data_IF_562597039554
#
_entry.id   IF_562597039554
#
_cell.length_a   1.000
_cell.length_b   1.000
_cell.length_c   1.000
_cell.angle_alpha   90.00
_cell.angle_beta   90.00
_cell.angle_gamma   90.00
#
_symmetry.space_group_name_H-M   'P 1'
#
loop_
_entity.id
_entity.type
_entity.pdbx_description
1 polymer ?
#
# COMPACT_ATOMS: atom_id res chain seq x y z
N UNK A 1 1.90 -16.82 -12.38
CA UNK A 1 1.98 -16.86 -10.67
C UNK A 1 0.62 -15.75 -10.23
N UNK A 2 -0.27 -15.70 -9.19
CA UNK A 2 -1.45 -14.96 -8.64
C UNK A 2 -0.67 -13.99 -7.52
N UNK A 3 0.31 -14.52 -7.31
CA UNK A 3 0.57 -13.90 -5.42
C UNK A 3 1.35 -12.28 -6.23
N UNK A 4 1.65 -11.58 -4.94
CA UNK A 4 2.56 -10.29 -5.61
C UNK A 4 3.91 -10.93 -5.29
N UNK A 5 4.18 -10.23 -6.39
CA UNK A 5 5.73 -10.16 -6.49
C UNK A 5 6.54 -9.58 -5.44
N UNK A 6 5.83 -8.87 -4.93
CA UNK A 6 6.60 -7.09 -4.38
C UNK A 6 7.10 -6.32 -5.36
N UNK A 7 8.98 -6.22 -4.99
CA UNK A 7 10.05 -5.66 -5.77
C UNK A 7 11.06 -7.12 -6.85
N UNK A 8 10.41 -8.08 -6.54
CA UNK A 8 10.34 -9.05 -7.34
C UNK A 8 11.56 -9.75 -6.94
N UNK A 9 12.23 -9.46 -5.51
CA UNK A 9 12.94 -10.03 -4.82
C UNK A 9 12.92 -11.32 -3.35
N UNK A 10 11.91 -10.70 -2.61
CA UNK A 10 11.50 -11.33 -1.59
C UNK A 10 10.83 -12.47 -1.99
N UNK A 11 11.22 -13.32 -1.06
CA UNK A 11 11.02 -15.17 -1.05
C UNK A 11 9.57 -15.08 -0.49
N UNK A 12 9.03 -15.86 -1.28
CA UNK A 12 7.62 -16.42 -0.23
C UNK A 12 7.99 -17.58 0.65
N UNK A 13 7.12 -17.79 1.28
CA UNK A 13 7.03 -18.50 2.06
C UNK A 13 6.41 -19.90 1.30
N UNK A 14 7.33 -21.01 0.81
CA UNK A 14 6.26 -22.35 0.43
C UNK A 14 6.42 -23.32 1.04
N UNK A 15 5.47 -24.21 1.12
CA UNK A 15 4.92 -25.45 1.47
C UNK A 15 4.45 -26.43 0.37
N UNK A 16 4.20 -27.85 1.09
CA UNK A 16 3.72 -28.94 0.21
C UNK A 16 2.33 -29.45 0.39
N UNK A 17 1.27 -29.08 -0.47
CA UNK A 17 -0.34 -29.68 -0.44
C UNK A 17 -0.31 -31.08 0.14
N UNK A 18 -0.17 -31.79 1.33
CA UNK A 18 -0.02 -33.06 1.01
C UNK A 18 -1.88 -33.73 0.80
N UNK A 19 -2.64 -32.74 0.43
CA UNK A 19 -4.48 -33.66 -0.18
C UNK A 19 -4.33 -33.53 -1.48
N UNK A 20 -3.52 -32.36 -2.00
CA UNK A 20 -3.11 -32.45 -3.72
C UNK A 20 -2.00 -33.14 -4.11
N UNK A 21 -1.61 -34.28 -4.08
CA UNK A 21 -0.05 -34.88 -4.40
C UNK A 21 0.84 -34.65 -3.87
N UNK A 22 1.31 -34.02 -2.90
CA UNK A 22 2.66 -32.51 -2.42
C UNK A 22 2.60 -31.43 -3.27
N UNK A 23 1.72 -31.35 -3.60
CA UNK A 23 1.81 -29.66 -4.73
C UNK A 23 2.20 -28.51 -4.31
N UNK A 24 2.88 -28.10 -4.78
CA UNK A 24 4.21 -26.81 -4.04
C UNK A 24 3.22 -25.78 -4.15
N UNK A 25 2.66 -24.83 -3.14
CA UNK A 25 1.74 -23.73 -2.55
C UNK A 25 2.91 -22.79 -2.18
N UNK A 26 2.54 -21.25 -2.17
CA UNK A 26 2.80 -20.10 -1.54
C UNK A 26 2.35 -19.64 -0.57
N UNK A 27 2.45 -18.93 0.11
CA UNK A 27 1.70 -18.45 1.34
C UNK A 27 1.91 -16.25 0.48
N UNK A 28 0.70 -15.52 0.29
CA UNK A 28 0.60 -15.13 -0.52
C UNK A 28 1.14 -13.81 0.03
N UNK A 29 2.00 -12.62 -0.37
CA UNK A 29 2.39 -11.18 0.79
C UNK A 29 1.27 -10.54 0.17
N UNK A 30 0.31 -10.47 -0.79
CA UNK A 30 -0.83 -9.45 -1.06
C UNK A 30 -1.57 -10.19 -1.86
N UNK A 31 -3.07 -10.11 -1.34
CA UNK A 31 -4.22 -10.34 -2.63
C UNK A 31 -4.57 -9.02 -3.64
N UNK A 32 -3.48 -8.44 -3.95
CA UNK A 32 -3.48 -7.38 -5.31
C UNK A 32 -4.34 -7.60 -6.44
N UNK A 33 -3.81 -9.10 -7.15
CA UNK A 33 -4.06 -9.60 -8.35
C UNK A 33 -5.47 -10.68 -8.33
N UNK A 34 -5.62 -10.84 -6.88
CA UNK A 34 -6.26 -11.83 -6.80
C UNK A 34 -7.54 -11.30 -6.63
N UNK A 35 -7.93 -10.15 -5.95
CA UNK A 35 -9.18 -9.19 -5.99
C UNK A 35 -9.82 -8.98 -7.17
N UNK A 36 -9.16 -8.30 -7.89
CA UNK A 36 -9.57 -8.11 -9.27
C UNK A 36 -9.90 -9.37 -10.43
N UNK A 37 -9.08 -10.38 -9.96
CA UNK A 37 -9.80 -11.58 -10.87
C UNK A 37 -11.06 -12.24 -9.67
N UNK A 38 -11.21 -12.09 -8.61
CA UNK A 38 -12.31 -12.16 -7.60
C UNK A 38 -13.63 -11.63 -8.46
N UNK A 39 -13.31 -9.95 -8.46
CA UNK A 39 -14.35 -8.96 -8.93
C UNK A 39 -15.23 -9.39 -10.16
N UNK A 40 -13.95 -9.91 -11.55
CA UNK A 40 -14.25 -10.83 -12.74
C UNK A 40 -15.41 -11.85 -12.88
N UNK A 41 -14.79 -13.11 -11.46
CA UNK A 41 -15.48 -14.21 -11.69
C UNK A 41 -16.99 -14.25 -10.94
N UNK A 42 -16.58 -13.13 -10.25
CA UNK A 42 -18.39 -12.97 -9.58
C UNK A 42 -19.28 -11.95 -10.16
N UNK A 43 -18.82 -11.54 -10.96
CA UNK A 43 -19.28 -10.45 -12.15
C UNK A 43 -20.23 -9.03 -11.18
N UNK A 44 -19.12 -8.91 -10.60
CA UNK A 44 -19.70 -7.41 -9.42
C UNK A 44 -19.63 -6.23 -10.50
N UNK A 45 -20.73 -5.18 -10.03
CA UNK A 45 -21.16 -4.82 -10.70
C UNK A 45 -20.48 -3.75 -9.94
N UNK A 46 -20.02 -2.45 -11.38
CA UNK A 46 -19.52 -1.19 -11.72
C UNK A 46 -20.07 -0.78 -9.91
N UNK A 47 -19.44 0.30 -8.86
CA UNK A 47 -19.34 0.73 -8.44
C UNK A 47 -19.40 -0.08 -6.40
N UNK A 48 -19.45 -0.92 -6.99
CA UNK A 48 -19.50 -2.51 -6.07
C UNK A 48 -17.61 -2.40 -6.00
N UNK A 49 -17.44 -3.59 -4.79
CA UNK A 49 -16.41 -4.08 -4.36
C UNK A 49 -16.33 -5.53 -3.27
N UNK A 50 -15.36 -5.67 -3.15
CA UNK A 50 -14.87 -6.63 -1.99
C UNK A 50 -13.64 -6.17 -1.17
N UNK A 51 -13.81 -6.72 0.57
CA UNK A 51 -12.67 -6.41 0.87
C UNK A 51 -12.24 -7.52 1.52
N UNK A 52 -11.07 -7.73 2.21
CA UNK A 52 -10.23 -9.23 2.95
C UNK A 52 -9.72 -8.93 3.72
N UNK A 53 -9.56 -9.49 5.32
CA UNK A 53 -8.99 -9.15 6.26
C UNK A 53 -7.83 -10.14 6.06
N UNK A 54 -7.08 -9.59 5.24
CA UNK A 54 -5.38 -10.29 4.76
C UNK A 54 -4.54 -10.65 5.92
N UNK A 55 -3.63 -11.64 5.58
CA UNK A 55 -2.74 -12.06 6.37
C UNK A 55 -1.76 -12.24 5.32
N UNK A 56 0.09 -11.79 6.04
CA UNK A 56 0.89 -12.65 4.66
C UNK A 56 2.09 -12.78 6.00
N UNK A 57 2.67 -13.32 5.27
CA UNK A 57 4.33 -13.59 5.59
C UNK A 57 5.38 -12.88 4.92
N UNK A 58 6.16 -12.15 5.78
CA UNK A 58 7.06 -11.25 4.58
C UNK A 58 8.70 -11.92 5.01
N UNK A 59 8.73 -13.24 4.87
CA UNK A 59 9.90 -14.05 5.56
C UNK A 59 11.45 -12.81 5.35
N UNK A 60 11.97 -12.21 4.44
CA UNK A 60 12.70 -11.36 4.01
C UNK A 60 12.91 -10.04 4.41
N UNK A 61 11.63 -9.65 5.22
CA UNK A 61 11.52 -8.20 5.70
C UNK A 61 12.48 -7.86 6.86
N UNK A 62 13.00 -6.69 6.65
CA UNK A 62 13.98 -6.15 7.92
C UNK A 62 13.15 -5.34 8.92
N UNK A 63 13.04 -6.23 10.24
CA UNK A 63 12.66 -6.07 11.09
C UNK A 63 12.74 -4.57 12.05
N UNK A 64 11.74 -3.31 12.40
CA UNK A 64 11.87 -1.95 12.66
C UNK A 64 10.71 -1.89 14.10
N UNK A 65 10.43 -0.67 13.99
CA UNK A 65 9.23 0.12 14.97
C UNK A 65 8.11 -0.66 14.32
N UNK A 66 8.28 -0.44 12.50
CA UNK A 66 6.71 0.03 11.28
C UNK A 66 6.74 -1.57 10.85
N UNK A 67 7.72 -2.66 10.50
CA UNK A 67 7.80 -3.33 9.36
C UNK A 67 8.27 -4.88 10.72
N UNK A 68 7.25 -5.86 10.39
CA UNK A 68 7.00 -6.91 10.77
C UNK A 68 7.05 -8.30 9.82
N UNK A 69 7.55 -9.63 10.59
CA UNK A 69 7.25 -10.60 9.49
C UNK A 69 5.65 -10.78 9.17
N UNK A 70 5.01 -10.77 10.41
CA UNK A 70 3.43 -10.81 10.21
C UNK A 70 2.94 -9.41 9.22
N UNK A 71 2.34 -9.67 8.28
CA UNK A 71 1.69 -8.29 7.55
C UNK A 71 0.33 -8.71 7.79
N UNK A 72 -0.88 -8.05 8.24
CA UNK A 72 -2.36 -7.70 8.33
C UNK A 72 -2.71 -6.25 6.91
N UNK A 73 -3.70 -6.49 6.35
CA UNK A 73 -3.91 -5.55 5.99
C UNK A 73 -5.73 -5.45 5.68
N UNK A 74 -6.54 -4.64 5.43
CA UNK A 74 -8.06 -4.34 4.99
C UNK A 74 -7.25 -4.14 3.33
N UNK A 75 -7.65 -5.30 2.44
CA UNK A 75 -7.28 -5.32 1.01
C UNK A 75 -8.39 -5.19 0.51
N UNK A 76 -8.67 -4.38 -0.45
CA UNK A 76 -9.76 -3.75 -1.12
C UNK A 76 -9.63 -3.34 -2.09
N UNK A 77 -11.20 -3.61 -2.93
CA UNK A 77 -10.50 -3.79 -4.49
C UNK A 77 -12.29 -3.57 -4.82
N UNK A 78 -12.61 -2.09 -5.50
CA UNK A 78 -13.84 -1.96 -6.34
C UNK A 78 -13.87 -1.71 -7.76
N UNK A 79 -15.22 -2.31 -8.54
CA UNK A 79 -15.45 -2.12 -10.18
C UNK A 79 -15.60 -0.66 -10.21
N UNK A 80 -14.55 -0.08 -11.33
CA UNK A 80 -15.15 1.67 -11.98
C UNK A 80 -15.45 1.66 -13.09
N UNK A 81 -15.70 3.01 -13.95
CA UNK A 81 -15.92 2.82 -15.35
C UNK A 81 -14.85 3.31 -15.98
N UNK A 82 -14.74 3.45 -17.01
CA UNK A 82 -13.30 3.90 -17.90
C UNK A 82 -13.37 5.30 -17.65
N UNK A 83 -14.42 6.47 -17.71
CA UNK A 83 -14.60 7.87 -17.27
C UNK A 83 -13.74 8.21 -15.97
N UNK A 84 -14.02 7.12 -14.99
CA UNK A 84 -13.81 6.97 -13.45
C UNK A 84 -11.79 6.93 -13.49
N UNK A 85 -11.18 6.72 -14.26
CA UNK A 85 -9.67 6.54 -14.75
C UNK A 85 -9.05 7.86 -14.60
N UNK A 86 -9.16 8.59 -13.82
CA UNK A 86 -8.98 10.18 -13.40
C UNK A 86 -8.25 10.57 -12.47
N UNK A 87 -7.44 11.28 -12.04
CA UNK A 87 -6.90 11.74 -11.09
C UNK A 87 -8.06 12.07 -9.86
N UNK A 88 -8.62 12.66 -10.20
CA UNK A 88 -9.88 13.02 -9.26
C UNK A 88 -11.02 12.28 -8.97
N UNK A 89 -10.78 11.02 -9.52
CA UNK A 89 -11.50 10.50 -9.07
C UNK A 89 -10.50 9.41 -7.98
N UNK A 90 -9.67 9.08 -8.01
CA UNK A 90 -8.27 8.81 -7.15
C UNK A 90 -8.79 9.40 -6.13
N UNK A 91 -8.54 10.74 -6.15
CA UNK A 91 -8.64 11.78 -4.87
C UNK A 91 -9.52 11.83 -4.31
N UNK A 92 -10.94 11.27 -4.95
CA UNK A 92 -12.74 11.57 -4.04
C UNK A 92 -12.46 10.16 -2.90
N UNK A 93 -11.93 9.01 -3.77
CA UNK A 93 -11.74 7.85 -3.02
C UNK A 93 -10.98 7.65 -2.01
N UNK A 94 -9.72 8.65 -1.96
CA UNK A 94 -8.39 8.61 -0.79
C UNK A 94 -9.34 9.35 -0.06
N UNK A 95 -9.78 10.58 -0.35
CA UNK A 95 -10.90 11.63 0.97
C UNK A 95 -11.55 10.72 1.61
N UNK A 96 -12.50 9.75 1.30
CA UNK A 96 -13.32 9.30 1.64
C UNK A 96 -12.68 8.00 2.56
N UNK A 97 -11.59 7.24 2.72
CA UNK A 97 -10.83 6.06 3.16
C UNK A 97 -10.27 7.47 4.40
N UNK A 98 -10.00 8.45 4.17
CA UNK A 98 -8.64 8.79 4.88
C UNK A 98 -10.08 10.07 5.83
N UNK A 99 -11.09 10.09 5.28
CA UNK A 99 -12.62 10.47 6.52
C UNK A 99 -12.81 10.12 7.26
N UNK A 100 -12.69 8.23 7.28
CA UNK A 100 -12.82 7.51 8.02
C UNK A 100 -11.74 7.29 9.11
N UNK A 101 -10.27 7.22 8.53
CA UNK A 101 -8.99 7.04 9.64
C UNK A 101 -9.28 8.38 10.39
N UNK A 102 -9.39 9.36 10.05
CA UNK A 102 -9.46 10.79 10.68
C UNK A 102 -10.80 10.53 11.91
N UNK A 103 -12.32 9.93 11.78
CA UNK A 103 -13.04 9.53 12.36
C UNK A 103 -13.22 8.51 13.69
N UNK A 104 -12.16 7.42 12.62
CA UNK A 104 -11.83 6.72 14.49
C UNK A 104 -11.02 7.26 14.84
N UNK A 105 -9.97 7.67 14.42
CA UNK A 105 -9.05 8.45 15.53
C UNK A 105 -9.58 9.21 16.61
N UNK A 106 -10.67 9.71 16.45
CA UNK A 106 -11.68 10.72 17.02
C UNK A 106 -12.46 9.93 18.26
N UNK A 107 -13.21 8.84 17.27
CA UNK A 107 -14.04 7.91 18.31
C UNK A 107 -12.82 6.95 19.46
N UNK A 108 -12.08 6.49 18.58
CA UNK A 108 -10.78 5.93 19.67
C UNK A 108 -10.32 6.69 21.02
N UNK A 109 -10.10 7.97 20.76
CA UNK A 109 -9.47 9.01 21.74
C UNK A 109 -11.04 8.94 22.70
N UNK A 110 -11.92 9.37 22.39
CA UNK A 110 -13.22 9.32 23.46
C UNK A 110 -13.09 8.49 23.88
N UNK A 111 -12.90 7.17 23.56
CA UNK A 111 -13.45 5.85 23.87
C UNK A 111 -12.62 5.96 24.83
N UNK A 112 -11.35 5.94 25.16
CA UNK A 112 -10.33 5.73 25.96
C UNK A 112 -10.26 6.72 27.49
N UNK A 113 -10.61 8.21 26.89
CA UNK A 113 -10.65 9.55 27.83
C UNK A 113 -9.57 10.20 27.22
N UNK A 114 -8.63 10.09 26.06
CA UNK A 114 -7.54 10.33 25.98
C UNK A 114 -7.75 11.55 25.40
N UNK A 115 -6.65 12.64 24.52
CA UNK A 115 -6.54 13.24 23.28
C UNK A 115 -6.43 12.08 22.63
N UNK A 116 -6.85 13.44 21.15
CA UNK A 116 -6.96 12.51 20.06
C UNK A 116 -5.60 12.84 19.60
N UNK A 117 -5.24 11.84 18.81
CA UNK A 117 -3.87 12.37 17.78
C UNK A 117 -3.95 12.75 16.66
N UNK A 118 -3.27 13.87 16.38
CA UNK A 118 -2.82 15.21 15.90
C UNK A 118 -3.26 14.99 14.52
N UNK A 119 -3.82 14.89 13.93
CA UNK A 119 -4.35 14.65 12.13
C UNK A 119 -5.23 15.93 11.92
N UNK A 120 -5.41 16.15 10.48
CA UNK A 120 -5.81 17.05 9.82
C UNK A 120 -7.01 16.70 9.31
N UNK A 121 -8.38 17.40 9.60
CA UNK A 121 -9.30 17.09 8.57
C UNK A 121 -9.47 16.90 7.27
N UNK A 122 -8.62 17.25 6.88
CA UNK A 122 -8.46 17.47 5.28
C UNK A 122 -7.27 16.73 4.79
N UNK A 123 -6.84 15.62 3.91
CA UNK A 123 -5.50 15.13 3.38
C UNK A 123 -5.32 16.04 2.70
N UNK A 124 -3.65 16.12 2.36
CA UNK A 124 -2.72 16.86 1.50
C UNK A 124 -2.18 16.25 0.06
N UNK A 125 -3.23 16.59 -0.99
CA UNK A 125 -2.49 15.61 -2.28
C UNK A 125 -0.95 16.53 -2.71
N UNK A 126 -0.07 15.61 -3.03
CA UNK A 126 1.21 16.07 -3.54
C UNK A 126 2.35 14.80 -4.40
N UNK A 127 1.82 15.24 -5.70
CA UNK A 127 2.80 14.80 -6.73
C UNK A 127 4.49 14.22 -5.81
N UNK A 128 4.73 12.98 -6.01
CA UNK A 128 6.41 12.72 -5.92
C UNK A 128 7.30 13.33 -6.33
N UNK A 129 6.94 13.76 -7.81
CA UNK A 129 7.72 14.75 -8.60
C UNK A 129 7.81 16.06 -8.09
N UNK A 130 6.55 16.60 -7.51
CA UNK A 130 6.35 18.01 -6.66
C UNK A 130 7.37 17.82 -4.97
N UNK A 131 7.16 16.98 -4.64
CA UNK A 131 8.48 16.69 -3.57
C UNK A 131 9.77 16.50 -3.67
N UNK A 132 10.04 15.90 -4.75
CA UNK A 132 11.77 16.12 -5.70
C UNK A 132 11.99 17.83 -5.75
N UNK A 133 11.15 18.57 -6.55
CA UNK A 133 11.48 19.60 -6.85
C UNK A 133 11.31 20.62 -5.49
N UNK A 134 10.59 20.11 -4.52
CA UNK A 134 10.43 21.16 -2.71
C UNK A 134 11.98 21.20 -2.13
N UNK A 135 12.11 19.06 -2.29
CA UNK A 135 13.81 18.67 -1.41
C UNK A 135 13.94 18.09 -2.28
N UNK A 136 15.19 18.63 -3.29
CA UNK A 136 15.60 18.37 -3.69
C UNK A 136 17.04 17.71 -3.52
N UNK A 137 17.82 18.33 -2.42
CA UNK A 137 18.97 17.41 -1.52
C UNK A 137 18.57 16.23 -0.44
N UNK A 138 17.20 16.41 -0.48
CA UNK A 138 16.54 15.06 0.53
C UNK A 138 16.34 13.61 -0.34
N UNK A 139 16.38 12.61 0.58
CA UNK A 139 16.04 11.30 0.03
C UNK A 139 14.66 11.19 0.08
N UNK A 140 14.23 10.30 -0.59
CA UNK A 140 12.71 9.77 -0.88
C UNK A 140 11.88 9.57 0.95
N UNK A 141 12.47 9.27 1.66
CA UNK A 141 12.22 8.98 3.18
C UNK A 141 12.02 10.76 3.64
N UNK A 142 13.30 11.35 3.52
CA UNK A 142 13.43 12.66 3.96
C UNK A 142 11.97 12.97 3.39
N UNK A 143 12.21 13.27 2.51
CA UNK A 143 10.81 14.40 1.47
C UNK A 143 9.17 13.89 2.09
N UNK A 144 9.11 12.49 2.37
CA UNK A 144 8.15 11.87 3.26
C UNK A 144 8.21 12.41 4.42
N UNK A 145 8.85 12.65 5.56
CA UNK A 145 9.44 13.10 6.27
C UNK A 145 8.43 14.75 6.61
N UNK A 146 9.42 15.61 5.63
CA UNK A 146 9.35 17.22 5.54
C UNK A 146 7.99 17.20 5.56
N UNK A 147 7.15 16.31 4.39
CA UNK A 147 5.79 16.35 4.18
C UNK A 147 4.86 16.26 5.15
N UNK A 148 5.05 15.53 6.06
CA UNK A 148 4.23 15.02 6.85
C UNK A 148 4.13 15.86 8.19
N UNK A 149 5.53 16.33 8.29
CA UNK A 149 5.93 17.10 9.17
C UNK A 149 5.00 18.34 9.02
N UNK A 150 4.95 18.60 7.51
CA UNK A 150 4.50 19.96 7.10
C UNK A 150 2.72 19.76 7.51
N UNK A 151 2.26 19.24 7.16
CA UNK A 151 0.90 18.88 6.56
C UNK A 151 0.13 18.19 7.14
N UNK A 152 1.20 17.27 8.21
CA UNK A 152 0.20 16.33 9.11
C UNK A 152 -0.05 15.40 8.44
N UNK A 153 -0.81 14.84 7.42
CA UNK A 153 -1.38 13.91 6.48
C UNK A 153 -0.96 14.59 5.26
N UNK A 154 -0.83 13.00 4.51
CA UNK A 154 -0.59 13.47 2.42
C UNK A 154 -0.74 12.30 2.01
N UNK A 155 -1.19 12.68 0.70
CA UNK A 155 -1.30 11.34 -0.12
C UNK A 155 -0.37 11.73 -1.29
N UNK A 156 0.27 10.99 -1.43
CA UNK A 156 1.92 10.91 -2.85
C UNK A 156 1.56 10.32 -3.26
N UNK A 157 1.34 11.43 -4.53
CA UNK A 157 0.97 10.89 -5.64
C UNK A 157 2.01 10.07 -6.70
N UNK A 158 1.72 9.28 -7.49
CA UNK A 158 2.55 8.80 -8.83
C UNK A 158 3.91 7.76 -8.19
N UNK A 159 4.02 7.01 -7.18
CA UNK A 159 5.13 5.74 -6.28
C UNK A 159 4.79 4.86 -7.25
N UNK A 160 6.47 4.88 -7.78
CA UNK A 160 7.13 3.79 -9.28
C UNK A 160 7.21 4.60 -10.59
N UNK A 161 6.73 5.49 -10.76
CA UNK A 161 7.28 6.46 -12.05
C UNK A 161 8.88 6.67 -11.94
N UNK A 162 9.69 6.80 -12.70
CA UNK A 162 10.92 7.24 -12.67
C UNK A 162 10.58 9.25 -12.33
N UNK A 163 11.15 9.35 -11.87
CA UNK A 163 11.63 10.92 -11.19
C UNK A 163 12.17 11.72 -12.05
N UNK A 164 12.21 13.24 -12.21
CA UNK A 164 13.89 14.27 -13.21
C UNK A 164 15.22 13.39 -12.31
N UNK A 165 14.89 13.08 -11.45
CA UNK A 165 16.89 12.72 -11.03
C UNK A 165 16.73 11.26 -11.72
N UNK A 166 16.20 10.64 -12.51
CA UNK A 166 16.16 9.18 -13.13
C UNK A 166 16.19 8.62 -12.29
N UNK A 167 15.32 8.27 -11.21
CA UNK A 167 15.17 7.33 -10.04
C UNK A 167 13.57 7.48 -9.72
N UNK A 168 12.88 6.47 -9.38
CA UNK A 168 11.89 6.23 -8.90
C UNK A 168 11.83 6.70 -7.25
N UNK A 169 10.67 7.44 -6.84
CA UNK A 169 10.25 7.90 -5.73
C UNK A 169 10.72 6.73 -4.29
N UNK A 170 9.82 5.45 -4.97
CA UNK A 170 9.84 4.39 -4.63
C UNK A 170 9.65 3.22 -5.22
N UNK A 171 9.53 1.93 -4.91
CA UNK A 171 9.47 0.79 -5.92
C UNK A 171 8.32 0.10 -6.18
N UNK A 172 8.10 -0.02 -6.88
CA UNK A 172 6.52 -0.26 -7.18
C UNK A 172 6.14 -1.50 -8.46
N UNK A 173 5.07 -2.56 -8.11
CA UNK A 173 5.27 -3.45 -9.11
C UNK A 173 4.04 -3.14 -10.50
N UNK A 174 4.61 -3.39 -11.81
CA UNK A 174 3.77 -2.86 -12.98
C UNK A 174 3.02 -3.58 -13.17
N UNK A 175 2.44 -4.95 -12.06
CA UNK A 175 1.60 -5.69 -12.63
C UNK A 175 -0.18 -5.25 -12.28
N UNK A 176 -0.51 -4.01 -11.19
CA UNK A 176 -1.23 -3.63 -10.43
C UNK A 176 -1.96 -2.34 -10.53
N UNK A 177 -0.59 -1.43 -10.21
CA UNK A 177 -0.60 0.10 -10.19
C UNK A 177 -0.60 0.38 -11.08
N UNK A 178 -1.28 1.60 -11.72
CA UNK A 178 -1.05 2.46 -12.72
C UNK A 178 -0.11 3.31 -12.29
N UNK A 179 1.10 3.88 -12.57
CA UNK A 179 2.23 4.95 -12.15
C UNK A 179 2.49 5.71 -13.02
N UNK A 180 1.90 5.19 -14.49
CA UNK A 180 2.64 5.56 -15.68
C UNK A 180 1.59 6.72 -16.48
N UNK A 181 0.16 6.53 -16.33
CA UNK A 181 -0.91 7.68 -16.97
C UNK A 181 -0.69 8.48 -17.06
N UNK A 182 -0.56 9.72 -18.05
CA UNK A 182 -0.12 10.84 -17.67
C UNK A 182 -1.89 11.95 -17.53
N UNK A 183 -1.77 12.25 -16.04
CA UNK A 183 -2.49 13.33 -15.13
C UNK A 183 -3.21 14.59 -15.50
N UNK A 184 -2.51 14.67 -16.91
CA UNK A 184 -3.10 15.87 -17.50
C UNK A 184 -1.88 17.69 -17.25
N UNK A 185 -1.53 17.28 -15.90
CA UNK A 185 -0.62 18.78 -15.06
C UNK A 185 0.25 18.24 -14.95
N UNK A 186 1.33 17.59 -16.28
CA UNK A 186 2.45 17.42 -16.21
C UNK A 186 3.16 15.82 -15.56
N UNK A 187 2.78 15.67 -14.47
CA UNK A 187 2.96 14.13 -14.02
C UNK A 187 1.87 13.09 -14.75
N UNK A 188 2.49 11.67 -14.37
CA UNK A 188 2.25 10.37 -14.48
C UNK A 188 1.92 10.06 -12.53
N UNK A 189 1.01 9.02 -13.19
CA UNK A 189 -0.21 8.36 -12.05
C UNK A 189 -0.92 8.30 -11.28
N UNK A 190 -1.69 7.24 -11.80
CA UNK A 190 -3.30 7.14 -10.70
C UNK A 190 -2.79 6.24 -10.03
N UNK A 191 -1.87 6.24 -8.66
CA UNK A 191 -1.86 5.62 -7.69
C UNK A 191 -0.96 6.54 -6.92
N UNK A 192 -0.85 5.98 -5.28
CA UNK A 192 0.07 6.65 -4.56
C UNK A 192 -0.42 5.96 -2.84
N UNK A 193 0.01 6.86 -2.34
CA UNK A 193 0.29 6.23 -0.41
C UNK A 193 -0.08 7.45 0.34
N UNK A 194 -1.06 6.72 1.30
CA UNK A 194 -1.47 7.68 2.38
C UNK A 194 -0.53 7.93 3.79
N UNK A 195 0.32 8.84 4.04
CA UNK A 195 1.22 9.02 5.09
C UNK A 195 0.64 10.05 6.05
N UNK A 196 0.93 9.91 7.47
CA UNK A 196 0.44 10.97 8.34
C UNK A 196 2.14 10.95 9.02
N UNK A 197 2.01 12.15 9.88
CA UNK A 197 2.58 12.76 11.07
C UNK A 197 2.27 11.67 12.52
N UNK A 198 3.75 10.25 12.73
CA UNK A 198 3.12 9.86 13.70
C UNK A 198 3.89 10.51 14.47
N UNK A 199 3.66 11.29 15.23
CA UNK A 199 4.00 11.77 17.08
C UNK A 199 5.05 11.11 17.82
N UNK A 200 4.40 9.77 17.90
CA UNK A 200 5.11 8.65 19.03
C UNK A 200 6.92 8.21 18.40
N UNK A 201 6.37 8.38 16.83
CA UNK A 201 8.23 7.86 16.13
C UNK A 201 8.72 9.09 15.88
N UNK A 202 8.23 10.34 15.77
CA UNK A 202 8.73 11.87 14.91
C UNK A 202 9.35 11.73 13.39
N UNK A 203 8.19 10.76 13.05
CA UNK A 203 8.79 10.28 11.49
C UNK A 203 7.47 9.90 10.66
N UNK A 204 7.37 10.54 9.81
CA UNK A 204 6.05 9.64 8.08
C UNK A 204 6.12 8.47 8.54
N UNK A 205 4.69 7.86 8.53
CA UNK A 205 4.28 6.56 8.95
C UNK A 205 3.32 6.13 7.31
N UNK A 206 3.17 5.53 6.98
CA UNK A 206 2.86 5.26 5.49
C UNK A 206 1.25 4.14 5.94
N UNK A 207 0.16 4.46 6.20
CA UNK A 207 -1.17 3.69 6.36
C UNK A 207 -1.57 2.86 5.19
N UNK A 208 -1.42 3.17 4.01
CA UNK A 208 -1.82 2.58 2.81
C UNK A 208 -1.07 2.67 1.72
N UNK A 209 -1.20 1.58 0.56
CA UNK A 209 -1.10 2.05 -0.19
C UNK A 209 -1.84 1.71 -1.50
N UNK A 210 -2.38 2.41 -2.36
CA UNK A 210 -3.66 2.47 -3.22
C UNK A 210 -3.78 3.12 -4.59
N UNK A 211 -4.30 2.40 -5.89
CA UNK A 211 -4.43 3.32 -7.12
C UNK A 211 -5.50 2.51 -7.77
N UNK A 212 -5.52 3.36 -9.13
CA UNK A 212 -6.45 2.75 -10.15
C UNK A 212 -5.52 1.93 -11.00
N UNK A 213 -6.22 0.67 -10.81
CA UNK A 213 -5.40 0.09 -11.53
C UNK A 213 -4.89 0.08 -12.71
N UNK A 214 -3.54 -0.60 -13.01
CA UNK A 214 -3.64 -0.66 -14.81
C UNK A 214 -4.83 -1.15 -15.29
N UNK A 215 -4.68 -0.58 -17.17
CA UNK A 215 -5.63 -0.93 -17.72
C UNK A 215 -4.52 -1.62 -19.03
N UNK A 216 -4.97 -2.31 -20.63
CA UNK A 216 -4.46 -3.13 -20.77
C UNK A 216 -2.98 -2.09 -21.42
N UNK A 217 -3.40 -0.83 -21.45
CA UNK A 217 -2.42 0.03 -22.19
C UNK A 217 -0.99 0.31 -21.18
N UNK A 218 -1.82 0.43 -20.13
CA UNK A 218 -0.78 0.58 -18.83
C UNK A 218 -0.07 -0.23 -18.74
N UNK A 219 -0.78 -1.53 -18.70
CA UNK A 219 0.45 -2.77 -18.07
C UNK A 219 1.36 -2.76 -19.34
N UNK A 220 0.80 -2.70 -20.71
CA UNK A 220 1.67 -2.68 -21.81
C UNK A 220 3.32 -2.31 -21.75
N UNK A 221 3.02 -0.83 -21.19
CA UNK A 221 3.99 0.41 -21.31
C UNK A 221 4.96 0.14 -19.93
N UNK A 222 3.95 -0.51 -18.95
CA UNK A 222 4.52 -0.58 -17.72
C UNK A 222 5.66 -1.85 -17.42
N UNK A 223 5.45 -2.82 -18.03
CA UNK A 223 6.06 -4.10 -18.49
C UNK A 223 7.02 -3.76 -19.48
N UNK A 224 6.94 -2.84 -20.23
CA UNK A 224 8.08 -2.34 -21.21
C UNK A 224 9.26 -1.88 -20.76
N UNK A 225 8.58 -1.11 -19.49
CA UNK A 225 9.46 0.27 -18.87
C UNK A 225 10.91 -0.40 -18.13
N UNK A 226 9.55 -1.97 -16.90
CA UNK A 226 10.80 -2.74 -16.63
C UNK A 226 12.00 -3.86 -17.39
N UNK A 227 11.14 -4.24 -18.32
CA UNK A 227 12.09 -4.95 -19.30
C UNK A 227 11.39 -6.46 -18.93
N UNK A 228 10.00 -6.38 -18.49
CA UNK A 228 8.78 -7.37 -18.06
C UNK A 228 8.15 -8.22 -19.05
N UNK A 229 8.37 -8.30 -20.23
CA UNK A 229 7.10 -8.03 -21.14
C UNK A 229 6.90 -9.70 -21.24
N UNK A 230 8.13 -10.50 -20.81
CA UNK A 230 7.72 -11.84 -20.47
C UNK A 230 6.15 -12.43 -19.71
N UNK A 231 6.07 -11.41 -18.28
CA UNK A 231 4.95 -11.60 -17.74
C UNK A 231 3.85 -11.38 -18.42
N UNK A 232 3.25 -10.92 -19.78
CA UNK A 232 2.35 -10.88 -20.80
C UNK A 232 2.17 -12.05 -20.63
N UNK A 233 2.54 -13.45 -20.45
CA UNK A 233 2.06 -14.72 -20.87
C UNK A 233 1.80 -15.25 -19.54
N UNK A 234 1.39 -14.90 -18.12
CA UNK A 234 0.88 -15.26 -17.01
C UNK A 234 -0.31 -15.11 -16.92
N UNK A 235 -1.08 -16.21 -16.09
CA UNK A 235 -2.52 -16.45 -16.15
C UNK A 235 -3.41 -14.81 -15.67
N UNK A 236 -2.72 -14.30 -15.31
CA UNK A 236 -3.35 -12.78 -14.54
C UNK A 236 -3.28 -11.60 -15.73
N UNK A 237 -1.99 -11.48 -16.31
CA UNK A 237 -1.59 -10.93 -17.33
C UNK A 237 -2.25 -11.22 -18.79
N UNK A 238 -2.79 -12.12 -19.10
CA UNK A 238 -3.53 -12.51 -20.38
C UNK A 238 -4.86 -12.60 -19.92
N UNK A 239 -5.22 -12.49 -19.14
CA UNK A 239 -7.00 -12.52 -18.98
C UNK A 239 -7.25 -10.51 -18.71
N UNK A 240 -6.32 -9.73 -17.95
CA UNK A 240 -6.41 -8.30 -18.87
C UNK A 240 -6.05 -7.70 -19.72
N UNK A 241 -4.87 -8.53 -20.43
CA UNK A 241 -4.53 -7.71 -22.17
C UNK A 241 -6.02 -8.42 -22.92
N UNK A 242 -6.64 -9.62 -22.41
CA UNK A 242 -7.98 -9.91 -23.17
C UNK A 242 -9.14 -9.30 -22.96
N UNK A 243 -9.24 -8.14 -22.19
CA UNK A 243 -10.34 -7.51 -21.24
C UNK A 243 -11.27 -8.06 -20.41
N UNK A 244 -11.13 -9.51 -20.01
CA UNK A 244 -11.46 -10.26 -19.57
C UNK A 244 -11.39 -9.99 -17.99
N UNK A 245 -10.75 -9.06 -17.31
CA UNK A 245 -10.95 -8.52 -15.87
C UNK A 245 -11.06 -6.88 -16.15
N UNK A 246 -12.76 -6.48 -15.44
CA UNK A 246 -12.97 -4.96 -15.13
C UNK A 246 -11.93 -4.54 -14.79
N UNK A 247 -12.29 -2.72 -14.99
CA UNK A 247 -11.44 -1.96 -14.16
C UNK A 247 -11.62 -1.42 -13.18
N UNK A 248 -10.92 -1.65 -12.39
CA UNK A 248 -10.83 -1.48 -10.85
C UNK A 248 -10.13 -0.61 -10.25
N UNK A 249 -10.61 -0.01 -9.08
CA UNK A 249 -8.88 0.83 -7.92
C UNK A 249 -9.72 0.06 -6.80
N UNK A 250 -8.15 0.00 -6.41
CA UNK A 250 -7.95 -0.83 -5.16
C UNK A 250 -6.55 -0.30 -4.07
N UNK A 251 -6.54 -1.17 -3.11
CA UNK A 251 -5.57 -0.58 -2.21
C UNK A 251 -5.29 -1.44 -1.14
N UNK A 252 -4.23 -1.74 -0.09
CA UNK A 252 -3.92 -2.05 1.24
C UNK A 252 -4.12 -1.12 2.38
N UNK A 253 -4.31 -1.54 3.12
CA UNK A 253 -4.51 -0.53 4.71
C UNK A 253 -4.04 -1.71 5.81
N UNK A 254 -2.87 -1.14 6.20
CA UNK A 254 -2.25 -1.82 7.26
C UNK A 254 -3.23 -1.90 8.66
N UNK A 255 -3.82 -2.99 9.22
CA UNK A 255 -4.46 -3.00 10.36
C UNK A 255 -3.86 -2.24 11.68
N UNK A 256 -2.78 -3.11 11.53
CA UNK A 256 -1.51 -3.20 12.96
C UNK A 256 -1.21 -1.77 13.06
N UNK A 257 -0.78 -1.39 12.16
CA UNK A 257 -0.34 0.15 11.84
C UNK A 257 -1.32 1.03 11.86
N UNK A 258 -2.39 0.60 12.03
CA UNK A 258 -3.42 2.08 11.94
C UNK A 258 -3.84 1.77 13.52
N UNK A 259 -3.55 0.65 14.03
CA UNK A 259 -3.51 0.31 15.21
C UNK A 259 -2.46 0.87 16.39
N UNK A 260 -1.42 0.64 15.83
CA UNK A 260 -0.13 1.50 16.31
C UNK A 260 -0.76 2.72 16.53
N UNK A 261 -1.38 3.66 15.02
CA UNK A 261 -1.28 4.76 15.25
C UNK A 261 -1.91 5.50 16.34
N UNK A 262 -3.48 4.77 16.42
CA UNK A 262 -4.05 5.29 16.87
C UNK A 262 -4.27 5.14 18.64
N UNK A 263 -3.54 4.08 18.79
CA UNK A 263 -2.65 3.53 20.13
C UNK A 263 -1.43 4.37 21.06
N UNK A 264 -1.20 4.94 19.92
CA UNK A 264 0.07 5.95 20.27
C UNK A 264 1.17 5.05 20.65
N UNK A 265 0.83 4.22 20.06
CA UNK A 265 2.55 2.61 20.16
C UNK A 265 3.81 3.54 19.57
N UNK A 266 4.52 3.15 20.03
CA UNK A 266 5.88 3.56 19.29
C UNK A 266 6.83 1.93 18.85
N UNK A 267 6.43 0.86 18.73
CA UNK A 267 6.72 -0.19 18.27
C UNK A 267 5.61 -1.11 17.72
N UNK A 268 5.19 -1.44 16.55
CA UNK A 268 4.26 -2.46 15.72
C UNK A 268 3.96 -3.82 16.49
N UNK A 269 4.75 -4.24 17.21
CA UNK A 269 4.63 -5.45 18.00
C UNK A 269 3.98 -5.18 19.38
N UNK A 270 3.51 -3.94 20.02
CA UNK A 270 2.74 -4.14 21.23
C UNK A 270 1.35 -3.76 20.40
N UNK A 271 0.76 -4.33 19.39
CA UNK A 271 -0.51 -4.41 18.90
C UNK A 271 -0.37 -5.43 17.75
N UNK A 272 0.99 -6.13 18.00
CA UNK A 272 0.86 -7.47 16.65
C UNK A 272 1.54 -8.37 17.41
N UNK A 273 1.04 -9.77 17.04
CA UNK A 273 1.99 -11.09 17.54
C UNK A 273 2.81 -11.59 16.58
N UNK A 274 4.02 -11.56 17.09
CA UNK A 274 5.36 -11.61 15.56
C UNK A 274 6.13 -12.00 16.48
N UNK A 275 7.74 -12.80 15.79
CA UNK A 275 8.67 -12.55 15.72
C UNK A 275 9.69 -11.78 15.56
N UNK A 276 10.42 -11.36 17.13
CA UNK A 276 11.26 -10.13 17.03
C UNK A 276 12.74 -11.01 17.39
N UNK A 277 13.69 -10.29 17.12
CA UNK A 277 14.98 -10.71 17.25
C UNK A 277 15.58 -10.45 19.48
N UNK A 278 16.30 -11.46 19.80
CA UNK A 278 16.04 -11.29 21.32
C UNK A 278 16.44 -9.94 21.82
N UNK A 279 17.61 -9.99 21.40
CA UNK A 279 18.61 -8.40 21.38
C UNK A 279 17.42 -7.09 21.58
N UNK A 280 16.47 -7.10 20.56
CA UNK A 280 15.04 -5.89 19.91
C UNK A 280 14.16 -6.16 21.67
N UNK A 281 13.77 -6.95 21.81
CA UNK A 281 12.56 -7.82 22.26
C UNK A 281 13.51 -6.94 24.20
N UNK A 282 14.86 -7.64 24.07
CA UNK A 282 15.41 -7.37 25.56
C UNK A 282 15.58 -5.11 25.37
N UNK A 283 16.12 -4.99 24.52
CA UNK A 283 16.18 -3.39 24.60
C UNK A 283 14.94 -2.30 24.63
N UNK A 284 13.87 -3.12 24.25
CA UNK A 284 12.72 -2.35 24.43
C UNK A 284 11.93 -2.69 25.46
N UNK A 285 12.06 -3.86 26.14
CA UNK A 285 12.00 -4.12 27.88
C UNK A 285 12.12 -2.89 28.62
N UNK A 286 13.39 -3.03 28.13
CA UNK A 286 14.65 -2.20 29.17
C UNK A 286 13.82 -0.50 29.24
N UNK A 287 13.48 -0.44 27.89
CA UNK A 287 12.31 0.71 28.16
C UNK A 287 11.25 0.91 28.23
N UNK A 288 10.57 -0.24 28.73
CA UNK A 288 9.75 0.02 29.56
C UNK A 288 7.95 -0.77 28.20
N UNK A 289 8.21 -1.10 27.29
CA UNK A 289 7.70 -1.72 25.91
C UNK A 289 8.21 -3.35 25.25
N UNK A 290 6.33 -3.26 26.29
CA UNK A 290 6.36 -5.09 25.90
C UNK A 290 5.55 -5.06 24.55
N UNK A 291 6.28 -6.03 24.09
CA UNK A 291 5.84 -6.84 22.78
C UNK A 291 4.82 -7.96 22.90
N UNK A 292 4.48 -8.31 22.20
CA UNK A 292 3.16 -9.07 22.04
C UNK A 292 3.47 -10.33 21.35
#
# INVERSE_FOLDING_TARGET
MINDDLNGVERPVSFSVRADGATQAVIVHSLAKWKRMTLARYNIPVGAGIYADMNAIRADEDLDAIHSLYVDQWDWERVIRAEDRTIDFLKTIVRSIYSVVYKVAQAVAHEFNEQPIDLPAEITFIHAQELEDRYPTFSPKERENAACKQHGAVFIIGIGGVLLSGKPHDGRSCDYDDWSTPTGDGFCGLNGDILVWNAALQSAFELSSMGIRVDKVALERQLALHGQQVRASLLFHRMLLAGELPLSIGGGIGQSRLCMLYLKKTHIGQVQASIWPEAMVKDLHDKGILLL
#
